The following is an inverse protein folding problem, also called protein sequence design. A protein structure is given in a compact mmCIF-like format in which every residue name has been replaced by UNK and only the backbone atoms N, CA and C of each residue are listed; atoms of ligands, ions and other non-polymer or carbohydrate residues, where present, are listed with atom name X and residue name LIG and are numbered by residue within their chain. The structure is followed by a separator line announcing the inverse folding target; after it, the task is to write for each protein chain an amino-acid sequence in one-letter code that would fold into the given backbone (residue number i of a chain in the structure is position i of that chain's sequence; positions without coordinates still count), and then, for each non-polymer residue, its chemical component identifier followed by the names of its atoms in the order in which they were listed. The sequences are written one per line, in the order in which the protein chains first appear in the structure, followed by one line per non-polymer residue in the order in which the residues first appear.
data_IF_187082246811
#
_entry.id   IF_187082246811
#
_cell.length_a   1.000
_cell.length_b   1.000
_cell.length_c   1.000
_cell.angle_alpha   90.00
_cell.angle_beta   90.00
_cell.angle_gamma   90.00
#
_symmetry.space_group_name_H-M   'P 1'
#
loop_
_entity.id
_entity.type
_entity.pdbx_description
1 polymer ?
#
# COMPACT_ATOMS: atom_id res chain seq x y z
N UNK A 1 -6.74 -2.33 -18.25
CA UNK A 1 -5.86 -2.99 -17.61
C UNK A 1 -5.96 -3.26 -16.25
N UNK A 2 -4.97 -4.21 -15.64
CA UNK A 2 -5.27 -5.12 -14.18
C UNK A 2 -4.94 -4.12 -13.60
N UNK A 3 -5.52 -3.57 -12.23
CA UNK A 3 -5.71 -2.63 -11.24
C UNK A 3 -5.60 -3.24 -9.81
N UNK A 4 -4.43 -3.29 -9.27
CA UNK A 4 -4.23 -4.47 -7.99
C UNK A 4 -4.15 -3.40 -7.21
N UNK A 5 -5.23 -3.30 -5.98
CA UNK A 5 -4.97 -2.49 -4.69
C UNK A 5 -5.16 -3.29 -3.44
N UNK A 6 -3.77 -2.60 -2.76
CA UNK A 6 -3.54 -3.85 -1.36
C UNK A 6 -3.68 -2.63 0.17
N UNK A 7 -4.22 -3.60 0.42
CA UNK A 7 -4.38 -2.71 2.23
C UNK A 7 -4.43 -3.45 3.17
N UNK A 8 -4.02 -3.06 4.27
CA UNK A 8 -4.59 -4.03 5.54
C UNK A 8 -6.03 -2.93 6.04
N UNK A 9 -6.46 -4.35 6.68
CA UNK A 9 -7.47 -4.11 7.43
C UNK A 9 -7.19 -4.68 8.87
N UNK A 10 -7.60 -3.66 9.74
CA UNK A 10 -7.05 -3.92 11.28
C UNK A 10 -8.21 -4.10 11.96
N UNK A 11 -7.93 -5.06 12.84
CA UNK A 11 -8.50 -5.90 13.71
C UNK A 11 -9.44 -5.16 14.81
N UNK A 12 -10.85 -5.94 14.71
CA UNK A 12 -12.01 -5.04 15.08
C UNK A 12 -11.55 -4.40 17.01
N UNK A 13 -10.69 -5.38 17.40
CA UNK A 13 -10.59 -5.11 19.15
C UNK A 13 -9.56 -4.09 18.86
N UNK A 14 -8.67 -3.52 18.21
CA UNK A 14 -7.29 -2.59 17.98
C UNK A 14 -7.96 -1.31 17.67
N UNK A 15 -9.19 -1.07 16.60
CA UNK A 15 -9.63 -0.04 16.05
C UNK A 15 -10.40 -0.07 15.33
N UNK A 16 -11.22 1.32 15.87
CA UNK A 16 -12.76 1.29 15.49
C UNK A 16 -12.34 2.43 14.44
N UNK A 17 -12.52 1.99 13.32
CA UNK A 17 -12.29 2.97 12.02
C UNK A 17 -12.91 4.18 11.82
N UNK A 18 -12.47 5.60 11.33
CA UNK A 18 -12.81 6.38 11.70
C UNK A 18 -12.70 7.26 9.94
N UNK A 19 -14.16 7.63 9.52
CA UNK A 19 -13.50 8.88 8.51
C UNK A 19 -13.15 9.28 8.35
N UNK A 20 -11.88 9.83 7.74
CA UNK A 20 -11.87 11.30 7.83
C UNK A 20 -11.05 11.69 5.97
N UNK A 21 -11.23 12.90 5.84
CA UNK A 21 -11.16 13.86 4.33
C UNK A 21 -9.57 13.95 4.86
N UNK A 22 -8.51 13.03 3.99
CA UNK A 22 -7.33 13.29 4.17
C UNK A 22 -6.93 14.54 2.98
N UNK A 23 -6.27 15.42 3.55
CA UNK A 23 -5.22 16.23 2.47
C UNK A 23 -4.31 15.54 1.63
N UNK A 24 -4.32 15.16 0.41
CA UNK A 24 -2.72 14.63 0.00
C UNK A 24 -1.44 15.81 0.04
N UNK A 25 -0.38 15.37 0.70
CA UNK A 25 0.68 16.65 1.09
C UNK A 25 1.40 16.37 -0.25
N UNK A 26 2.11 15.21 -1.22
CA UNK A 26 2.71 15.24 -2.21
C UNK A 26 2.56 14.60 -3.48
N UNK A 27 1.18 13.97 -3.89
CA UNK A 27 1.03 14.22 -5.16
C UNK A 27 -0.83 14.69 -4.92
N UNK A 28 -0.87 14.44 -6.29
CA UNK A 28 -2.93 15.06 -6.67
C UNK A 28 -3.77 13.80 -6.43
N UNK A 29 -4.90 14.36 -5.50
CA UNK A 29 -5.74 13.94 -5.07
C UNK A 29 -6.94 14.47 -5.15
N UNK A 30 -7.88 14.18 -6.18
CA UNK A 30 -9.11 14.42 -6.77
C UNK A 30 -10.51 13.80 -5.64
N UNK A 31 -10.44 12.75 -5.12
CA UNK A 31 -10.99 12.39 -4.40
C UNK A 31 -11.13 13.25 -2.96
N UNK A 32 -12.42 13.65 -2.21
CA UNK A 32 -12.25 14.69 -0.82
C UNK A 32 -12.98 14.35 -0.11
N UNK A 33 -13.63 13.19 -0.29
CA UNK A 33 -14.79 12.67 0.74
C UNK A 33 -14.23 12.11 1.49
N UNK A 34 -14.82 11.98 2.94
CA UNK A 34 -13.90 11.07 3.95
C UNK A 34 -13.93 9.93 3.58
N UNK A 35 -12.74 9.30 4.01
CA UNK A 35 -12.32 7.31 4.21
C UNK A 35 -12.14 7.06 5.48
N UNK A 36 -12.24 6.11 5.43
CA UNK A 36 -11.99 4.99 6.49
C UNK A 36 -10.43 4.55 5.81
N UNK A 37 -10.23 4.21 5.29
CA UNK A 37 -9.31 3.72 4.10
C UNK A 37 -8.48 4.49 3.40
N UNK A 38 -7.19 4.50 3.31
CA UNK A 38 -6.42 5.61 2.37
C UNK A 38 -6.35 5.32 1.89
N UNK A 39 -6.74 3.76 0.82
CA UNK A 39 -6.81 2.98 -0.17
C UNK A 39 -7.75 3.62 -1.06
N UNK A 40 -8.96 4.03 -0.39
CA UNK A 40 -9.84 4.59 -1.54
C UNK A 40 -10.21 5.34 -2.07
N UNK A 41 -9.49 6.68 -1.80
CA UNK A 41 -8.84 7.76 -2.14
C UNK A 41 -7.94 7.68 -4.02
N UNK A 42 -7.37 6.40 -3.58
CA UNK A 42 -6.09 6.32 -4.42
C UNK A 42 -7.14 5.26 -5.88
N UNK A 43 -8.11 4.16 -5.31
CA UNK A 43 -8.83 3.73 -5.72
C UNK A 43 -9.81 4.49 -7.03
N UNK A 44 -10.42 5.47 -5.96
CA UNK A 44 -11.54 6.39 -7.21
C UNK A 44 -10.47 7.49 -8.08
N UNK A 45 -9.38 7.94 -7.67
CA UNK A 45 -8.43 8.64 -8.39
C UNK A 45 -7.96 8.14 -10.11
N UNK A 46 -7.50 6.97 -9.75
CA UNK A 46 -6.52 5.67 -10.71
C UNK A 46 -7.33 4.95 -11.40
N UNK A 47 -8.39 4.20 -10.96
CA UNK A 47 -9.12 3.62 -11.41
C UNK A 47 -10.27 3.79 -12.96
N UNK A 48 -10.11 3.48 -13.50
CA UNK A 48 -10.82 3.75 -15.21
C UNK A 48 -11.74 2.87 -15.75
N UNK A 49 -12.81 3.46 -16.38
CA UNK A 49 -14.09 2.67 -16.79
C UNK A 49 -12.82 1.31 -18.05
N UNK A 50 -13.39 -0.11 -17.55
CA UNK A 50 -13.12 -1.23 -18.52
C UNK A 50 -11.56 -1.42 -17.36
N UNK A 51 -10.97 -1.06 -16.77
CA UNK A 51 -10.05 -1.96 -15.77
C UNK A 51 -10.65 -2.95 -15.30
N UNK A 52 -9.84 -3.64 -14.77
CA UNK A 52 -10.02 -5.42 -13.87
C UNK A 52 -9.24 -5.07 -12.66
N UNK A 53 -10.39 -4.23 -11.71
CA UNK A 53 -10.02 -4.10 -10.46
C UNK A 53 -9.67 -5.21 -9.47
N UNK A 54 -8.95 -5.50 -9.06
CA UNK A 54 -8.94 -6.46 -7.61
C UNK A 54 -7.89 -5.46 -6.40
N UNK A 55 -8.87 -6.23 -5.26
CA UNK A 55 -8.46 -5.56 -3.97
C UNK A 55 -7.73 -6.60 -3.02
N UNK A 56 -7.02 -6.20 -2.52
CA UNK A 56 -6.05 -7.78 -1.51
C UNK A 56 -6.48 -6.76 -0.42
N UNK A 57 -7.40 -7.23 0.33
CA UNK A 57 -7.45 -6.90 1.96
C UNK A 57 -7.02 -8.02 2.81
N UNK A 58 -5.86 -7.32 3.26
CA UNK A 58 -4.96 -8.26 4.16
C UNK A 58 -5.27 -8.39 5.65
N UNK A 59 -5.80 -8.99 6.23
CA UNK A 59 -6.00 -8.82 7.56
C UNK A 59 -5.55 -10.10 8.69
N UNK A 60 -5.35 -10.15 9.97
CA UNK A 60 -5.31 -10.73 11.11
C UNK A 60 -6.93 -11.44 11.13
N UNK A 61 -6.80 -12.83 11.34
CA UNK A 61 -8.08 -13.78 11.09
C UNK A 61 -7.80 -14.39 12.94
N UNK A 62 -8.94 -13.32 13.68
CA UNK A 62 -9.09 -13.77 15.16
C UNK A 62 -10.32 -14.21 15.40
N UNK A 63 -11.31 -13.57 14.15
CA UNK A 63 -12.77 -13.87 14.28
C UNK A 63 -13.37 -14.49 13.32
N UNK A 64 -14.21 -14.93 12.58
CA UNK A 64 -15.02 -15.89 11.53
C UNK A 64 -15.59 -14.23 11.27
N UNK A 65 -16.10 -13.44 11.76
CA UNK A 65 -16.44 -12.08 11.18
C UNK A 65 -15.29 -11.17 11.65
N UNK A 66 -15.40 -10.13 10.99
CA UNK A 66 -14.78 -8.42 10.91
C UNK A 66 -15.87 -7.29 10.27
N UNK A 67 -16.10 -6.46 11.66
CA UNK A 67 -17.11 -5.40 10.96
C UNK A 67 -16.26 -4.09 9.86
N UNK A 68 -15.05 -4.48 10.33
CA UNK A 68 -13.66 -3.12 9.82
C UNK A 68 -14.04 -3.71 8.22
N UNK A 69 -13.83 -5.31 8.16
CA UNK A 69 -13.85 -5.50 6.75
C UNK A 69 -15.02 -5.21 5.69
N UNK A 70 -16.51 -5.95 6.65
CA UNK A 70 -17.77 -5.11 6.19
C UNK A 70 -17.97 -3.60 6.08
N UNK A 71 -17.54 -2.80 6.75
CA UNK A 71 -16.99 -1.14 7.01
C UNK A 71 -15.94 -0.60 5.28
N UNK A 72 -15.12 -1.71 5.32
CA UNK A 72 -14.35 -1.46 3.35
C UNK A 72 -15.02 -1.84 2.75
N UNK A 73 -15.54 -3.08 2.52
CA UNK A 73 -16.66 -3.46 1.26
C UNK A 73 -17.54 -2.24 1.29
N UNK A 74 -18.51 -1.55 2.37
CA UNK A 74 -19.29 -1.11 2.23
C UNK A 74 -18.78 0.43 1.43
N UNK A 75 -17.09 1.10 1.86
CA UNK A 75 -16.73 2.44 1.48
C UNK A 75 -16.53 1.71 0.02
N UNK A 76 -15.34 0.45 -0.52
CA UNK A 76 -15.39 -0.08 -1.67
C UNK A 76 -16.90 0.31 -3.11
N UNK A 77 -18.01 -0.17 -2.34
CA UNK A 77 -19.26 -0.34 -3.02
C UNK A 77 -20.02 1.42 -3.23
N UNK A 78 -19.25 2.64 -2.48
CA UNK A 78 -19.91 3.87 -2.97
C UNK A 78 -18.92 4.40 -4.18
N UNK A 79 -17.79 3.73 -4.66
CA UNK A 79 -17.30 4.10 -5.74
C UNK A 79 -17.98 3.61 -7.06
N UNK A 80 -18.80 2.98 -6.81
CA UNK A 80 -19.75 2.33 -8.18
C UNK A 80 -18.83 1.89 -9.10
N UNK A 81 -17.34 1.75 -8.82
CA UNK A 81 -16.56 0.46 -9.68
C UNK A 81 -16.48 -0.56 -9.96
N UNK A 82 -16.93 -1.82 -10.27
CA UNK A 82 -16.86 -3.36 -9.84
C UNK A 82 -15.42 -3.35 -9.80
N UNK A 83 -15.57 -4.55 -8.71
CA UNK A 83 -13.96 -5.33 -8.23
C UNK A 83 -14.44 -6.52 -7.50
N UNK A 84 -12.93 -7.28 -7.97
CA UNK A 84 -12.99 -8.36 -7.40
C UNK A 84 -12.16 -7.93 -5.62
N UNK A 85 -12.74 -8.99 -4.57
CA UNK A 85 -11.99 -8.38 -3.20
C UNK A 85 -11.55 -10.01 -2.89
N UNK A 86 -9.96 -10.01 -2.46
CA UNK A 86 -9.59 -10.98 -2.36
C UNK A 86 -9.00 -11.02 -0.45
N UNK A 87 -9.60 -11.47 0.02
CA UNK A 87 -9.44 -11.68 1.96
C UNK A 87 -8.33 -12.15 1.91
N UNK A 88 -6.95 -11.62 2.28
CA UNK A 88 -5.74 -12.00 2.71
C UNK A 88 -5.50 -12.00 4.13
N UNK A 89 -6.03 -13.57 4.72
CA UNK A 89 -5.72 -13.94 6.24
C UNK A 89 -4.51 -14.31 7.02
N UNK A 90 -4.20 -13.88 7.49
CA UNK A 90 -2.90 -14.36 7.91
C UNK A 90 -3.25 -14.61 9.76
N UNK A 91 -2.71 -15.43 10.85
CA UNK A 91 -2.68 -16.01 12.11
C UNK A 91 -2.20 -14.38 12.76
N UNK A 92 -2.73 -14.03 14.11
CA UNK A 92 -3.13 -12.91 15.07
C UNK A 92 -0.94 -13.43 15.27
N UNK A 93 -0.32 -13.89 14.80
CA UNK A 93 0.41 -13.04 15.64
C UNK A 93 2.15 -12.90 14.78
N UNK A 94 3.19 -12.64 15.34
CA UNK A 94 4.28 -11.92 14.17
C UNK A 94 5.36 -12.95 14.48
N UNK A 95 5.54 -14.42 14.55
CA UNK A 95 6.12 -15.21 14.17
C UNK A 95 6.21 -15.49 12.48
N UNK A 96 7.95 -15.83 12.28
CA UNK A 96 8.70 -15.99 11.11
C UNK A 96 7.90 -16.92 10.53
N UNK A 97 7.39 -17.74 10.31
CA UNK A 97 6.46 -18.23 9.48
C UNK A 97 4.81 -18.03 9.31
N UNK A 98 4.18 -17.43 10.02
CA UNK A 98 3.11 -16.49 9.41
C UNK A 98 3.51 -15.27 8.59
N UNK A 99 4.37 -14.39 8.83
CA UNK A 99 5.44 -13.60 8.06
C UNK A 99 5.65 -14.26 6.57
N UNK A 100 5.79 -15.52 6.31
CA UNK A 100 6.61 -16.03 5.52
C UNK A 100 4.97 -16.58 4.72
N UNK A 101 4.28 -17.28 5.31
CA UNK A 101 2.64 -17.28 4.62
C UNK A 101 2.50 -16.29 3.90
N UNK A 102 2.48 -14.89 4.43
CA UNK A 102 1.92 -13.73 4.78
C UNK A 102 2.62 -13.16 2.99
N UNK A 103 3.76 -13.24 2.67
CA UNK A 103 4.32 -12.62 1.55
C UNK A 103 4.08 -14.27 0.58
N UNK A 104 3.87 -15.42 0.84
CA UNK A 104 3.72 -16.40 -0.25
C UNK A 104 1.89 -15.92 -0.37
N UNK A 105 0.88 -16.27 0.06
CA UNK A 105 -0.45 -15.49 -0.13
C UNK A 105 -0.05 -14.14 -0.68
N UNK A 106 0.35 -13.22 -0.05
CA UNK A 106 0.19 -12.20 -1.28
C UNK A 106 0.70 -12.67 -2.89
N UNK A 107 2.36 -12.79 -3.04
CA UNK A 107 2.59 -13.35 -4.50
C UNK A 107 1.83 -14.11 -4.93
N UNK A 108 0.84 -15.48 -4.64
CA UNK A 108 0.25 -15.83 -5.16
C UNK A 108 -1.43 -15.44 -5.63
N UNK A 109 -1.37 -14.83 -4.85
CA UNK A 109 -2.62 -13.61 -5.53
C UNK A 109 -2.30 -12.04 -6.53
N UNK A 110 -0.78 -12.22 -6.40
CA UNK A 110 -0.22 -11.33 -7.50
C UNK A 110 -0.61 -11.73 -8.97
N UNK A 111 -0.43 -10.86 -9.85
CA UNK A 111 -0.75 -11.23 -11.59
C UNK A 111 -0.21 -10.44 -12.51
N UNK A 112 0.34 -10.88 -13.76
CA UNK A 112 0.91 -10.13 -14.54
C UNK A 112 0.18 -8.55 -15.49
N UNK A 113 0.50 -8.25 -16.39
CA UNK A 113 -0.43 -6.82 -16.87
C UNK A 113 -0.70 -5.76 -15.55
N UNK A 114 -0.48 -5.68 -14.37
CA UNK A 114 -1.09 -4.83 -13.35
C UNK A 114 -0.15 -3.89 -13.08
N UNK A 115 -1.09 -2.60 -12.68
CA UNK A 115 -0.78 -1.38 -11.89
C UNK A 115 -0.70 -1.85 -10.60
N UNK A 116 0.03 -2.54 -9.53
CA UNK A 116 0.25 -2.13 -8.27
C UNK A 116 -0.04 -0.71 -7.47
N UNK A 117 -1.00 -0.79 -6.54
CA UNK A 117 -1.21 0.24 -6.04
C UNK A 117 -1.27 -0.48 -4.15
N UNK A 118 -0.31 0.01 -3.17
CA UNK A 118 -1.01 0.03 -1.78
C UNK A 118 -0.93 0.93 -0.97
N UNK A 119 -1.26 0.29 0.10
CA UNK A 119 -1.32 1.59 1.69
C UNK A 119 -0.55 0.73 2.40
N UNK A 120 0.13 1.36 3.47
CA UNK A 120 0.78 0.91 4.80
C UNK A 120 0.58 1.51 5.80
N UNK A 121 -0.71 2.14 6.19
CA UNK A 121 -1.31 3.09 7.24
C UNK A 121 -1.74 1.79 8.42
N UNK A 122 -2.52 1.07 7.78
CA UNK A 122 -2.76 -0.30 9.00
C UNK A 122 -1.61 -1.52 8.79
N UNK A 123 -2.30 -2.32 9.39
CA UNK A 123 -1.84 -3.66 9.70
C UNK A 123 -0.41 -3.52 11.12
N UNK A 124 0.20 -4.17 11.30
CA UNK A 124 1.34 -4.48 12.13
C UNK A 124 2.88 -3.81 11.77
N UNK A 125 3.71 -3.62 12.64
CA UNK A 125 4.73 -3.06 12.70
C UNK A 125 5.33 -3.37 11.32
N UNK A 126 5.57 -5.43 11.44
CA UNK A 126 6.16 -5.78 10.24
C UNK A 126 5.56 -6.29 8.92
N UNK A 127 4.51 -5.22 9.06
CA UNK A 127 3.33 -5.43 7.34
C UNK A 127 4.53 -4.84 5.97
N UNK A 128 4.73 -3.87 6.48
CA UNK A 128 5.25 -2.82 5.45
C UNK A 128 6.43 -3.97 5.02
N UNK A 129 7.00 -4.73 5.71
CA UNK A 129 8.26 -5.00 4.94
C UNK A 129 8.09 -6.11 4.43
N UNK A 130 6.79 -7.37 4.81
CA UNK A 130 6.68 -8.30 3.86
C UNK A 130 5.73 -7.60 2.77
N UNK A 131 5.13 -6.49 2.35
CA UNK A 131 4.46 -5.85 1.49
C UNK A 131 5.20 -5.11 0.86
N UNK A 132 6.12 -4.38 1.27
CA UNK A 132 7.47 -4.19 0.08
C UNK A 132 8.26 -5.17 -0.56
N UNK A 133 8.07 -6.48 0.16
CA UNK A 133 8.83 -7.40 -0.41
C UNK A 133 8.15 -7.95 -1.86
N UNK A 134 6.69 -8.55 -1.45
CA UNK A 134 5.83 -8.69 -2.56
C UNK A 134 5.52 -7.75 -3.80
N UNK A 135 5.46 -6.68 -3.31
CA UNK A 135 5.87 -5.58 -4.27
C UNK A 135 7.11 -5.59 -5.32
N UNK A 136 7.82 -5.47 -4.63
CA UNK A 136 9.88 -6.36 -5.42
C UNK A 136 9.09 -7.57 -6.08
N UNK A 137 8.93 -8.49 -5.59
CA UNK A 137 8.47 -9.53 -6.20
C UNK A 137 7.20 -9.37 -7.50
N UNK A 138 6.56 -8.68 -7.59
CA UNK A 138 5.72 -8.44 -8.66
C UNK A 138 6.80 -7.46 -9.59
N UNK A 139 7.16 -6.57 -9.17
CA UNK A 139 8.10 -5.64 -10.58
C UNK A 139 9.11 -6.47 -11.04
N UNK A 140 9.58 -7.45 -10.55
CA UNK A 140 10.69 -8.09 -10.40
C UNK A 140 10.44 -9.81 -11.61
N UNK A 141 9.56 -9.99 -11.13
CA UNK A 141 9.49 -12.05 -11.21
C UNK A 141 7.87 -12.02 -12.27
N UNK A 142 7.02 -10.50 -12.32
CA UNK A 142 5.68 -10.79 -12.95
C UNK A 142 6.09 -9.84 -14.23
N UNK A 143 5.32 -10.16 -15.28
CA UNK A 143 5.85 -9.78 -16.94
C UNK A 143 4.78 -8.71 -16.77
N UNK A 144 5.46 -7.42 -17.63
CA UNK A 144 4.42 -6.19 -17.70
C UNK A 144 3.84 -5.46 -16.59
N UNK A 145 4.29 -5.40 -15.28
CA UNK A 145 3.96 -5.16 -14.19
C UNK A 145 4.27 -3.90 -13.72
N UNK A 146 3.88 -2.86 -13.04
CA UNK A 146 4.68 -1.70 -12.84
C UNK A 146 4.21 -1.21 -10.81
N UNK A 147 4.59 -0.91 -9.82
CA UNK A 147 4.31 -0.30 -8.98
C UNK A 147 4.20 0.98 -8.61
N UNK A 148 2.65 1.22 -8.72
CA UNK A 148 2.43 3.05 -9.20
C UNK A 148 2.60 4.13 -8.21
N UNK A 149 1.65 3.23 -7.04
CA UNK A 149 1.82 3.80 -6.10
C UNK A 149 2.07 3.24 -4.31
N UNK A 150 2.35 3.72 -3.17
CA UNK A 150 2.28 2.80 -2.24
C UNK A 150 2.16 4.26 -0.98
N UNK A 151 0.88 3.98 -0.25
CA UNK A 151 0.54 5.22 0.22
C UNK A 151 0.71 5.53 2.07
N UNK A 152 0.44 6.52 2.54
CA UNK A 152 0.87 6.65 4.13
C UNK A 152 -0.34 7.47 4.83
N UNK A 153 -1.23 7.22 5.42
CA UNK A 153 -2.02 8.43 6.36
C UNK A 153 -1.56 8.56 7.69
N UNK A 154 -0.97 9.68 7.64
CA UNK A 154 -0.51 10.42 8.97
C UNK A 154 -2.21 11.11 9.74
N UNK A 155 -2.14 10.80 11.10
CA UNK A 155 -3.28 11.70 11.87
C UNK A 155 -2.47 12.09 12.58
N UNK A 156 -2.40 13.54 12.60
CA UNK A 156 -1.49 14.19 14.25
C UNK A 156 -2.76 14.19 14.90
N UNK A 157 -2.35 14.15 16.19
CA UNK A 157 -3.10 14.68 17.49
C UNK A 157 -2.67 15.57 18.50
N UNK A 158 -3.52 16.28 19.22
CA UNK A 158 -3.40 17.50 20.04
C UNK A 158 -4.69 17.08 20.97
N UNK A 159 -4.03 17.02 22.17
CA UNK A 159 -4.57 16.52 23.25
C UNK A 159 -6.01 15.64 22.77
N UNK A 160 -5.63 14.09 22.59
CA UNK A 160 -6.55 12.84 22.35
C UNK A 160 -6.88 13.21 21.06
N UNK A 161 -7.39 14.63 20.37
CA UNK A 161 -8.30 15.01 19.25
C UNK A 161 -7.39 14.97 17.56
N UNK A 162 -8.42 14.42 16.98
CA UNK A 162 -7.21 14.10 15.84
C UNK A 162 -7.19 15.51 15.15
N UNK A 163 -5.75 16.53 14.69
CA UNK A 163 -5.95 17.98 14.69
C UNK A 163 -5.62 17.69 12.84
N UNK A 164 -5.14 16.91 12.60
CA UNK A 164 -4.32 16.44 11.01
C UNK A 164 -5.18 15.61 10.46
N UNK A 165 -5.68 15.24 9.00
CA UNK A 165 -5.27 13.95 8.46
C UNK A 165 -4.35 14.41 7.07
N UNK A 166 -3.13 13.96 6.73
CA UNK A 166 -3.15 13.91 5.78
C UNK A 166 -2.36 12.42 5.24
N UNK A 167 -2.42 12.69 3.80
CA UNK A 167 -2.16 11.40 2.76
C UNK A 167 -0.77 11.65 2.21
N UNK A 168 -0.06 10.65 2.47
CA UNK A 168 1.48 10.66 1.42
C UNK A 168 1.71 9.75 0.72
N UNK A 169 2.02 10.27 -0.68
CA UNK A 169 2.38 8.93 -1.38
C UNK A 169 4.29 8.51 -1.27
N UNK A 170 4.49 7.69 -0.55
CA UNK A 170 6.11 6.85 -0.05
C UNK A 170 6.43 6.29 -1.45
N UNK A 171 6.45 5.85 -2.31
CA UNK A 171 6.83 5.04 -3.22
C UNK A 171 8.04 5.28 -3.24
N UNK A 172 8.93 6.64 -3.28
CA UNK A 172 10.20 6.68 -3.37
C UNK A 172 10.86 5.75 -2.05
N UNK A 173 10.47 5.67 -1.28
CA UNK A 173 10.85 4.52 0.02
C UNK A 173 11.10 3.26 -0.51
N UNK A 174 9.93 3.04 -1.07
CA UNK A 174 10.41 1.41 -2.38
C UNK A 174 11.31 1.49 -3.27
N UNK A 175 12.07 2.54 -3.96
CA UNK A 175 13.21 2.36 -4.92
C UNK A 175 14.26 2.48 -4.05
N UNK A 176 14.09 2.66 -3.41
CA UNK A 176 15.73 2.69 -1.63
C UNK A 176 16.82 1.64 -2.38
N UNK A 177 16.65 0.51 -2.52
CA UNK A 177 17.00 -0.77 -2.29
C UNK A 177 17.18 -0.92 -3.70
N UNK A 178 16.36 -0.86 -4.91
CA UNK A 178 16.93 -0.72 -5.92
C UNK A 178 18.27 -0.09 -6.44
N UNK A 179 18.11 1.71 -5.61
CA UNK A 179 19.29 2.57 -5.81
C UNK A 179 20.62 1.96 -5.38
N UNK A 180 20.19 1.45 -4.30
CA UNK A 180 21.55 0.96 -3.26
C UNK A 180 22.09 -0.40 -4.55
N UNK A 181 21.14 -1.47 -4.69
CA UNK A 181 22.05 -2.39 -5.76
C UNK A 181 22.44 -1.73 -6.69
N UNK A 182 21.81 -0.91 -7.82
CA UNK A 182 22.60 -0.07 -8.92
C UNK A 182 23.79 -0.11 -8.66
N UNK A 183 24.19 0.86 -7.31
CA UNK A 183 25.45 1.46 -7.16
C UNK A 183 26.33 0.34 -6.47
N UNK A 184 25.93 -1.24 -6.01
CA UNK A 184 26.65 -2.12 -5.93
C UNK A 184 27.07 -2.96 -7.26
N UNK A 185 26.00 -3.02 -8.10
CA UNK A 185 26.66 -3.54 -9.27
C UNK A 185 27.15 -2.87 -10.61
N UNK A 186 27.12 -2.03 -10.33
CA UNK A 186 28.19 -0.85 -11.31
C UNK A 186 29.25 -0.77 -10.56
N UNK A 187 30.85 -0.58 -11.72
CA UNK A 187 32.05 -0.27 -11.33
C UNK A 187 32.14 1.68 -11.44
N UNK A 188 31.55 1.82 -9.96
CA UNK A 188 31.14 2.91 -9.98
C UNK A 188 32.86 3.41 -8.81
N UNK A 189 33.05 4.42 -9.48
CA UNK A 189 34.50 5.23 -8.09
C UNK A 189 34.11 5.57 -6.84
N UNK A 190 33.12 6.27 -6.98
CA UNK A 190 32.60 6.58 -5.48
C UNK A 190 30.69 6.30 -5.46
N UNK A 191 30.72 5.15 -5.02
CA UNK A 191 29.16 4.79 -4.77
C UNK A 191 28.38 5.27 -3.69
N UNK A 192 29.26 6.56 -3.06
CA UNK A 192 28.37 7.25 -1.85
C UNK A 192 27.55 8.24 -2.80
N UNK A 193 28.44 9.59 -3.95
CA UNK A 193 28.49 10.47 -4.87
C UNK A 193 27.20 9.83 -5.66
N UNK A 194 27.08 8.91 -5.99
CA UNK A 194 26.28 8.09 -7.25
C UNK A 194 24.78 7.98 -6.13
N UNK A 195 24.61 7.72 -5.10
CA UNK A 195 23.38 7.15 -4.34
C UNK A 195 22.86 8.43 -3.91
N UNK A 196 23.65 9.11 -3.82
CA UNK A 196 22.92 11.36 -3.34
C UNK A 196 22.84 11.30 -4.70
N UNK A 197 23.16 11.53 -5.79
CA UNK A 197 22.47 11.89 -6.89
C UNK A 197 21.31 11.19 -7.53
N UNK A 198 21.78 9.92 -7.19
CA UNK A 198 20.16 8.97 -7.35
C UNK A 198 19.00 9.50 -6.45
N UNK A 199 18.95 9.81 -4.84
CA UNK A 199 18.39 10.61 -4.32
C UNK A 199 17.44 11.87 -4.54
N UNK A 200 18.03 12.59 -5.22
CA UNK A 200 18.21 14.01 -5.29
C UNK A 200 18.69 14.16 -7.24
N UNK A 201 17.91 13.63 -7.88
CA UNK A 201 18.56 13.77 -9.52
C UNK A 201 18.44 15.71 -10.22
N UNK A 202 17.37 16.45 -9.48
CA UNK A 202 17.08 17.40 -9.69
C UNK A 202 18.32 18.40 -9.13
N UNK A 203 19.03 17.66 -8.31
CA UNK A 203 19.93 18.73 -7.49
C UNK A 203 21.57 18.50 -8.37
N UNK A 204 21.64 19.75 -8.98
CA UNK A 204 22.85 19.52 -9.54
C UNK A 204 23.79 19.39 -8.28
N UNK A 205 25.05 18.63 -8.91
CA UNK A 205 25.92 18.29 -7.94
C UNK A 205 27.16 19.59 -8.20
#
# INVERSE_FOLDING_TARGET
MKRIYITAIPLDSNFAIAPYAAQAANYQQTYTAPSCYPITPIIADTARPGDEVTVLAVRQKNSPHSDNLDAFRRELDTLGTPYALIDVTTPENQQRDALLTLFETLTDAMQDDACYYADATFGTKTYPLVLASALRYAEKILDDTEVCGIYYRELTRENGQVKTARQYDISTLFTLDGIVDMAAGEDIADKRAFIKLMLHPDREV
#
